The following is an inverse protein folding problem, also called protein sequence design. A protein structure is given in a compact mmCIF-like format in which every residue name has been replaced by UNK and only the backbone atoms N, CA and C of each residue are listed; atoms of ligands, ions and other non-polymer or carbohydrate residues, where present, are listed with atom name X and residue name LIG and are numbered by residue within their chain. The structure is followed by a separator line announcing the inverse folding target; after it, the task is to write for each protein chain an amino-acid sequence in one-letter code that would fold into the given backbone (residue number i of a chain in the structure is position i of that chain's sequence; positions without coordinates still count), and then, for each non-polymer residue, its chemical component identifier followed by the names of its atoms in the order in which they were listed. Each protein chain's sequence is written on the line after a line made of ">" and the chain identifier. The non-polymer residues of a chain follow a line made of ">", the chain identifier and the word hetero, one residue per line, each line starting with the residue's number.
data_IF_220846938803
#
_entry.id   IF_220846938803
#
_cell.length_a   1.000
_cell.length_b   1.000
_cell.length_c   1.000
_cell.angle_alpha   90.00
_cell.angle_beta   90.00
_cell.angle_gamma   90.00
#
_symmetry.space_group_name_H-M   'P 1'
#
loop_
_entity.id
_entity.type
_entity.pdbx_description
1 polymer ?
#
# COMPACT_ATOMS: atom_id res chain seq x y z
N UNK A 1 6.35 -15.14 -13.41
CA UNK A 1 6.76 -14.08 -12.95
C UNK A 1 7.24 -14.04 -10.89
N UNK A 2 8.05 -13.59 -10.70
CA UNK A 2 8.61 -14.36 -9.72
C UNK A 2 7.62 -13.00 -8.46
N UNK A 3 7.14 -13.31 -7.34
CA UNK A 3 6.53 -12.27 -6.39
C UNK A 3 7.73 -11.63 -5.91
N UNK A 4 6.67 -10.22 -6.11
CA UNK A 4 7.79 -9.05 -5.56
C UNK A 4 7.57 -9.44 -3.39
N UNK A 5 8.98 -9.85 -3.15
CA UNK A 5 9.61 -9.60 -1.70
C UNK A 5 9.06 -8.70 -0.77
N UNK A 6 9.42 -9.08 0.28
CA UNK A 6 9.23 -7.68 1.31
C UNK A 6 10.40 -6.31 0.76
N UNK A 7 11.72 -7.32 0.46
CA UNK A 7 12.77 -6.33 0.22
C UNK A 7 12.59 -4.93 -1.24
N UNK A 8 11.16 -5.29 -1.94
CA UNK A 8 10.71 -4.63 -2.59
C UNK A 8 10.02 -3.57 -1.81
N UNK A 9 9.36 -3.90 -0.68
CA UNK A 9 8.49 -2.67 -0.27
C UNK A 9 9.42 -1.76 0.89
N UNK A 10 10.55 -2.11 1.18
CA UNK A 10 11.11 -1.38 2.12
C UNK A 10 11.99 -0.27 1.59
N UNK A 11 11.81 0.05 0.84
CA UNK A 11 12.29 1.06 -0.43
C UNK A 11 11.30 2.20 -0.18
N UNK A 12 12.41 3.26 -0.46
CA UNK A 12 11.53 4.87 -0.49
C UNK A 12 10.10 4.85 -1.31
N UNK A 13 8.94 5.13 -0.72
CA UNK A 13 7.67 4.98 -1.11
C UNK A 13 7.34 5.14 -2.64
N UNK A 14 8.30 7.04 -2.98
CA UNK A 14 7.87 7.09 -4.63
C UNK A 14 8.98 6.46 -5.42
N UNK A 15 9.38 5.85 -4.93
CA UNK A 15 10.37 4.57 -5.82
C UNK A 15 9.18 3.36 -6.37
N UNK A 16 8.62 2.80 -5.30
CA UNK A 16 8.06 1.57 -4.94
C UNK A 16 6.51 1.81 -5.45
N UNK A 17 6.32 3.28 -5.47
CA UNK A 17 4.69 3.47 -5.99
C UNK A 17 5.21 3.48 -7.83
N UNK A 18 6.15 4.12 -8.34
CA UNK A 18 6.94 4.40 -10.11
C UNK A 18 6.97 2.68 -10.49
N UNK A 19 7.70 2.19 -9.04
CA UNK A 19 7.81 0.61 -10.07
C UNK A 19 6.79 -0.27 -10.17
N UNK A 20 5.59 -0.30 -8.96
CA UNK A 20 4.43 -1.10 -9.53
C UNK A 20 3.16 -0.73 -10.26
N UNK A 21 3.91 0.44 -11.33
CA UNK A 21 3.46 0.54 -12.30
C UNK A 21 3.97 -0.45 -13.43
N UNK A 22 2.87 -1.57 -14.28
CA UNK A 22 3.29 -2.69 -14.75
C UNK A 22 3.33 -3.76 -14.16
N UNK A 23 3.71 -3.79 -12.73
CA UNK A 23 3.25 -5.18 -12.03
C UNK A 23 1.81 -5.79 -12.31
N UNK A 24 1.49 -6.49 -11.63
CA UNK A 24 0.22 -7.67 -12.08
C UNK A 24 0.27 -7.42 -10.21
N UNK A 25 -1.21 -7.01 -10.26
CA UNK A 25 -1.89 -7.60 -8.90
C UNK A 25 -2.60 -8.74 -8.97
N UNK A 26 -2.51 -9.93 -8.24
CA UNK A 26 -2.77 -11.18 -8.31
C UNK A 26 -3.58 -11.69 -7.30
N UNK A 27 -5.07 -12.03 -7.54
CA UNK A 27 -5.63 -12.61 -6.84
C UNK A 27 -6.37 -14.79 -6.72
N UNK A 28 -5.80 -15.29 -5.93
CA UNK A 28 -6.22 -16.64 -6.06
C UNK A 28 -7.76 -16.24 -5.10
N UNK A 29 -8.95 -16.62 -5.85
CA UNK A 29 -10.17 -16.80 -5.46
C UNK A 29 -10.94 -17.96 -5.93
N UNK A 30 -11.38 -18.46 -5.06
CA UNK A 30 -12.16 -20.01 -5.18
C UNK A 30 -11.70 -20.82 -6.08
N UNK A 31 -10.25 -21.12 -6.18
CA UNK A 31 -9.52 -22.27 -6.73
C UNK A 31 -9.65 -21.23 -8.80
N UNK A 32 -9.97 -19.54 -8.98
CA UNK A 32 -9.80 -19.08 -10.37
C UNK A 32 -8.45 -18.22 -9.84
N UNK A 33 -7.48 -18.60 -10.78
CA UNK A 33 -6.43 -16.99 -10.65
C UNK A 33 -7.30 -15.75 -11.46
N UNK A 34 -7.06 -14.30 -10.86
CA UNK A 34 -7.64 -13.06 -11.23
C UNK A 34 -5.90 -12.13 -11.10
N UNK A 35 -6.15 -11.82 -12.23
CA UNK A 35 -5.28 -10.69 -12.85
C UNK A 35 -5.38 -9.39 -13.08
N UNK A 36 -4.90 -7.96 -12.53
CA UNK A 36 -5.02 -7.01 -13.35
C UNK A 36 -3.25 -6.57 -13.51
N UNK A 37 -3.21 -5.45 -14.48
CA UNK A 37 -2.05 -4.67 -14.91
C UNK A 37 -2.03 -3.16 -13.48
N UNK A 38 -1.79 -3.36 -12.74
CA UNK A 38 -1.68 -1.71 -11.97
C UNK A 38 -0.96 -1.07 -13.05
N UNK A 39 -2.06 0.17 -13.50
CA UNK A 39 -1.45 1.30 -14.17
C UNK A 39 -1.48 2.71 -13.37
N UNK A 40 -2.13 2.72 -12.00
CA UNK A 40 -1.85 4.12 -11.46
C UNK A 40 -2.19 3.71 -10.02
N UNK A 41 -1.44 4.35 -9.66
CA UNK A 41 -1.07 4.48 -8.16
C UNK A 41 -0.89 6.17 -7.75
N UNK A 42 -1.08 5.76 -5.56
CA UNK A 42 -1.19 7.02 -5.44
C UNK A 42 0.09 7.21 -3.91
N UNK A 43 0.73 7.82 -4.03
CA UNK A 43 1.92 7.66 -2.72
C UNK A 43 1.66 8.70 -1.45
N UNK A 44 1.64 8.03 -0.49
CA UNK A 44 1.30 8.76 0.37
C UNK A 44 2.44 8.76 1.69
N UNK A 45 3.07 9.58 1.87
CA UNK A 45 4.30 9.90 2.40
C UNK A 45 4.56 10.63 3.76
N UNK A 46 4.91 9.63 5.14
CA UNK A 46 4.95 10.56 6.37
C UNK A 46 4.04 11.24 7.00
N UNK A 47 4.07 12.02 7.90
CA UNK A 47 3.32 12.37 9.00
C UNK A 47 3.03 14.16 8.41
N UNK A 48 3.79 14.67 7.28
CA UNK A 48 3.65 15.75 6.82
C UNK A 48 2.95 15.95 5.74
N UNK A 49 2.17 14.85 5.30
CA UNK A 49 1.58 14.54 4.13
C UNK A 49 -0.09 14.38 4.53
N UNK A 50 -0.32 15.86 4.31
CA UNK A 50 -1.52 16.29 4.66
C UNK A 50 -2.95 15.82 4.24
N UNK A 51 -2.65 15.02 2.98
CA UNK A 51 -3.86 13.68 2.50
C UNK A 51 -3.87 12.72 3.09
N UNK A 52 -2.33 12.22 4.01
CA UNK A 52 -2.18 10.66 4.66
C UNK A 52 -3.15 10.60 5.68
N UNK A 53 -3.47 9.30 6.02
CA UNK A 53 -4.23 8.97 6.75
C UNK A 53 -3.59 9.25 8.59
N UNK A 54 -2.20 9.11 7.97
CA UNK A 54 -1.17 9.23 8.94
C UNK A 54 -0.58 10.57 9.46
N UNK A 55 -1.13 11.80 8.78
CA UNK A 55 -0.97 12.92 8.95
C UNK A 55 -1.66 13.54 10.52
N UNK A 56 -2.62 12.96 10.85
CA UNK A 56 -2.93 13.49 12.75
C UNK A 56 -2.31 12.08 13.82
N UNK A 57 -1.15 11.34 13.37
CA UNK A 57 -0.64 10.68 14.05
C UNK A 57 -1.28 9.66 13.77
N UNK A 58 -0.73 8.44 14.94
CA UNK A 58 -1.30 7.10 14.93
C UNK A 58 -2.68 6.97 15.68
N UNK A 59 -3.75 5.99 14.76
CA UNK A 59 -4.73 5.47 15.42
C UNK A 59 -5.03 3.62 15.41
N UNK A 60 -5.39 2.99 15.76
CA UNK A 60 -5.87 1.86 15.46
C UNK A 60 -6.32 1.33 14.41
N UNK A 61 -6.79 2.55 13.56
CA UNK A 61 -6.57 1.99 11.71
C UNK A 61 -5.88 1.93 11.03
N UNK A 62 -5.43 3.32 11.17
CA UNK A 62 -3.83 3.31 10.58
C UNK A 62 -2.39 2.89 11.06
N UNK A 63 -2.85 1.86 11.91
CA UNK A 63 -1.35 1.99 12.72
C UNK A 63 -0.54 0.64 11.98
N UNK A 64 -1.12 0.29 10.61
CA UNK A 64 -0.80 -0.37 9.43
C UNK A 64 0.28 0.04 8.93
N UNK A 65 0.04 1.33 8.71
CA UNK A 65 1.29 2.22 8.25
C UNK A 65 2.32 2.42 8.38
N UNK A 66 2.24 2.27 10.20
CA UNK A 66 3.50 2.53 11.10
C UNK A 66 4.49 1.05 10.97
N UNK A 67 3.49 0.55 10.52
CA UNK A 67 4.46 -0.78 10.86
C UNK A 67 5.30 -1.54 9.43
N UNK A 68 5.88 -3.33 9.18
CA UNK A 68 6.42 -3.47 8.46
C UNK A 68 5.67 -3.39 7.09
N UNK A 69 6.59 -3.32 5.66
CA UNK A 69 6.76 -2.77 4.43
C UNK A 69 6.16 -3.88 3.96
N UNK A 70 5.24 -4.03 2.78
CA UNK A 70 4.84 -4.77 1.95
C UNK A 70 3.32 -5.77 2.89
N UNK A 71 2.78 -4.68 3.52
CA UNK A 71 1.38 -5.45 4.37
C UNK A 71 0.26 -4.62 3.39
N UNK A 72 -0.58 -4.78 3.41
CA UNK A 72 -2.23 -4.69 2.86
C UNK A 72 -2.42 -3.92 3.86
N UNK A 73 -3.03 -2.65 3.33
CA UNK A 73 -4.03 -2.07 4.22
C UNK A 73 -5.01 -1.53 3.58
N UNK A 74 -6.40 -2.43 4.03
CA UNK A 74 -7.24 -1.87 3.38
C UNK A 74 -8.56 -1.27 4.42
N UNK A 75 -8.93 -0.73 3.71
CA UNK A 75 -9.84 0.27 4.83
C UNK A 75 -11.39 0.83 3.65
N UNK A 76 -12.38 0.95 4.91
CA UNK A 76 -13.46 1.24 3.97
C UNK A 76 -13.72 2.82 3.73
N UNK A 77 -14.45 3.44 2.50
CA UNK A 77 -14.15 4.43 2.50
C UNK A 77 -16.26 5.10 1.80
N UNK A 78 -16.55 5.74 2.42
CA UNK A 78 -18.25 6.20 2.42
C UNK A 78 -19.06 4.79 3.54
N UNK A 79 -18.52 4.13 4.24
CA UNK A 79 -19.42 3.13 4.84
C UNK A 79 -19.50 1.97 3.69
N UNK A 80 -19.12 1.64 2.23
CA UNK A 80 -19.24 0.96 1.64
C UNK A 80 -18.41 0.59 0.00
N UNK A 81 -17.05 1.10 0.32
CA UNK A 81 -16.14 1.11 -0.95
C UNK A 81 -14.58 0.48 -0.42
N UNK A 82 -14.04 -0.21 -0.70
CA UNK A 82 -12.39 -0.63 0.15
C UNK A 82 -12.04 -0.04 -0.70
N UNK A 83 -10.78 0.18 -0.56
CA UNK A 83 -9.44 0.83 -0.95
C UNK A 83 -8.12 -0.13 -0.27
N UNK A 84 -7.42 -0.48 -1.17
CA UNK A 84 -6.53 -1.24 -1.50
C UNK A 84 -5.27 -0.18 -1.34
N UNK A 85 -4.53 -0.44 0.11
CA UNK A 85 -3.07 0.09 0.07
C UNK A 85 -2.20 -0.88 0.13
N UNK A 86 -0.45 -0.96 -0.12
CA UNK A 86 0.57 -1.35 0.52
C UNK A 86 1.59 -0.70 1.52
N UNK A 87 1.72 -0.95 2.19
CA UNK A 87 2.92 -0.07 3.28
C UNK A 87 4.22 -0.27 2.74
N UNK A 88 5.07 0.81 2.83
CA UNK A 88 6.69 1.00 2.47
C UNK A 88 6.97 1.45 3.68
N UNK A 89 8.65 1.80 2.81
CA UNK A 89 9.24 2.45 3.90
C UNK A 89 9.64 1.34 5.33
N UNK A 90 10.65 2.29 6.01
CA UNK A 90 10.63 1.34 7.49
C UNK A 90 9.68 1.27 8.50
N UNK A 91 9.80 0.47 9.48
CA UNK A 91 9.03 0.83 10.57
C UNK A 91 8.79 2.12 11.55
N UNK A 92 7.70 2.53 12.07
CA UNK A 92 7.10 3.95 12.38
C UNK A 92 7.68 5.09 11.66
N UNK A 93 8.11 4.88 10.19
CA UNK A 93 7.87 5.82 9.02
C UNK A 93 6.61 5.63 8.40
N UNK A 94 5.50 6.53 9.03
CA UNK A 94 4.10 5.79 8.18
C UNK A 94 3.95 6.27 7.00
N UNK A 95 4.06 5.13 5.79
CA UNK A 95 3.51 5.29 4.10
C UNK A 95 3.24 4.61 3.73
N UNK A 96 2.52 4.62 2.38
CA UNK A 96 1.69 3.39 1.60
C UNK A 96 1.39 3.89 0.36
N UNK A 97 0.88 3.53 -0.55
CA UNK A 97 0.90 3.35 -1.80
C UNK A 97 -0.47 2.84 -2.41
N UNK A 98 -1.87 3.39 -2.57
CA UNK A 98 -2.98 3.44 -3.06
C UNK A 98 -2.68 2.71 -4.69
N UNK A 99 -3.69 1.38 -4.64
CA UNK A 99 -3.64 1.00 -6.44
C UNK A 99 -5.28 0.88 -6.64
#
# INVERSE_FOLDING_TARGET
>A
MPILTQNFFTRPTLTVARELLGQHLVRDLDGQRLSGIIVETEAYVGPDDTASHASKGRTPRNGVMFGVAGIAYVYLIYGMYSMLNVTTEQPDFPAAILI
#
